data_IF_509209368318
#
_entry.id   IF_509209368318
#
_cell.length_a   1.000
_cell.length_b   1.000
_cell.length_c   1.000
_cell.angle_alpha   90.00
_cell.angle_beta   90.00
_cell.angle_gamma   90.00
#
_symmetry.space_group_name_H-M   'P 1'
#
loop_
_entity.id
_entity.type
_entity.pdbx_description
1 polymer ?
#
# COMPACT_ATOMS: atom_id res chain seq x y z
N UNK A 1 -9.56 4.49 -8.34
CA UNK A 1 -8.15 4.37 -7.79
C UNK A 1 -7.65 4.28 -8.79
N UNK A 2 -6.09 4.67 -7.43
CA UNK A 2 -4.96 4.84 -8.33
C UNK A 2 -4.36 3.41 -8.06
N UNK A 3 -3.43 3.10 -9.13
CA UNK A 3 -2.43 1.96 -9.42
C UNK A 3 -0.68 2.08 -9.13
N UNK A 4 -0.43 1.53 -8.22
CA UNK A 4 1.38 1.68 -8.17
C UNK A 4 1.67 0.00 -8.25
N UNK A 5 3.14 0.25 -7.70
CA UNK A 5 3.89 -1.18 -7.34
C UNK A 5 4.42 -0.73 -5.95
N UNK A 6 4.58 -2.09 -5.08
CA UNK A 6 5.02 -1.66 -3.40
C UNK A 6 6.80 -2.06 -3.98
N UNK A 7 6.95 -0.39 -3.32
CA UNK A 7 8.35 -0.08 -3.10
C UNK A 7 9.05 -1.41 -2.10
N UNK A 8 8.24 -1.34 -1.21
CA UNK A 8 8.90 -2.38 0.20
C UNK A 8 7.90 -2.53 0.87
N UNK A 9 7.93 -3.42 1.65
CA UNK A 9 6.65 -3.85 2.49
C UNK A 9 7.53 -4.37 3.53
N UNK A 10 7.12 -4.42 5.07
CA UNK A 10 8.11 -4.91 6.30
C UNK A 10 6.75 -5.65 7.09
N UNK A 11 6.69 -6.87 6.58
CA UNK A 11 5.78 -7.70 7.51
C UNK A 11 5.49 -7.64 8.98
N UNK A 12 7.02 -7.79 9.27
CA UNK A 12 7.28 -7.87 10.92
C UNK A 12 6.23 -6.50 11.40
N UNK A 13 6.94 -5.53 10.59
CA UNK A 13 6.39 -3.94 11.34
C UNK A 13 4.86 -3.66 10.81
N UNK A 14 4.52 -4.48 9.88
CA UNK A 14 2.92 -4.03 9.19
C UNK A 14 2.86 -3.17 8.16
N UNK A 15 3.63 -2.28 7.66
CA UNK A 15 3.90 -1.02 7.39
C UNK A 15 4.97 -1.26 5.78
N UNK A 16 4.63 -0.19 5.08
CA UNK A 16 5.50 -0.19 4.06
C UNK A 16 5.31 0.76 2.99
N UNK A 17 5.45 1.23 1.99
CA UNK A 17 5.25 2.11 0.82
C UNK A 17 5.11 1.71 -0.72
N UNK A 18 4.15 2.41 -1.55
CA UNK A 18 3.64 2.46 -3.23
C UNK A 18 4.27 3.36 -3.35
N UNK A 19 5.04 2.58 -4.79
CA UNK A 19 5.51 3.98 -5.56
C UNK A 19 4.38 4.16 -6.88
N UNK A 20 3.31 5.14 -6.43
CA UNK A 20 2.40 5.93 -7.48
C UNK A 20 2.95 5.38 -9.01
N UNK A 21 2.48 5.62 -9.96
CA UNK A 21 2.56 6.02 -11.44
C UNK A 21 2.74 7.18 -11.64
N UNK A 22 1.97 8.51 -10.96
CA UNK A 22 2.25 9.76 -10.77
C UNK A 22 2.33 10.42 -9.54
N UNK A 23 3.06 11.27 -9.04
CA UNK A 23 3.08 11.47 -7.65
C UNK A 23 4.10 10.77 -7.09
N UNK A 24 3.93 11.62 -5.60
CA UNK A 24 5.05 10.52 -4.39
C UNK A 24 4.81 9.22 -4.02
N UNK A 25 5.60 8.82 -3.21
CA UNK A 25 5.13 7.38 -2.77
C UNK A 25 4.21 7.66 -1.48
N UNK A 26 3.27 6.53 -1.38
CA UNK A 26 2.67 6.86 -0.08
C UNK A 26 3.01 5.52 0.84
N UNK A 27 2.69 5.58 2.29
CA UNK A 27 2.77 5.10 2.85
C UNK A 27 1.27 4.22 3.16
N UNK A 28 1.77 2.57 3.32
CA UNK A 28 0.34 1.70 3.54
C UNK A 28 0.46 0.70 4.59
N UNK A 29 -0.29 0.69 5.33
CA UNK A 29 -0.01 -0.18 6.28
C UNK A 29 -1.11 -1.47 6.49
N UNK A 30 -0.74 -2.81 7.04
CA UNK A 30 -1.55 -3.56 6.81
C UNK A 30 -3.07 -3.70 7.10
N UNK A 31 -3.62 -2.59 7.85
CA UNK A 31 -4.82 -2.81 8.28
C UNK A 31 -5.62 -2.39 6.82
N UNK A 32 -4.90 -1.59 5.40
CA UNK A 32 -5.53 -0.97 4.50
C UNK A 32 -5.40 -1.93 3.85
N UNK A 33 -4.91 -3.37 3.87
CA UNK A 33 -5.25 -4.08 2.73
C UNK A 33 -6.13 -5.22 2.69
N UNK A 34 -6.58 -5.33 1.69
CA UNK A 34 -8.24 -5.68 1.71
C UNK A 34 -7.77 -7.29 1.75
N UNK A 35 -8.77 -8.02 2.21
CA UNK A 35 -8.62 -9.92 1.80
C UNK A 35 -8.82 -10.08 3.01
N UNK A 36 -8.94 -11.84 3.04
CA UNK A 36 -8.95 -12.42 4.48
C UNK A 36 -7.72 -13.18 4.44
N UNK A 37 -7.71 -13.44 5.52
CA UNK A 37 -6.14 -14.14 6.03
C UNK A 37 -5.04 -13.37 5.79
N UNK A 38 -3.94 -13.84 5.44
CA UNK A 38 -3.05 -13.44 5.61
C UNK A 38 -2.74 -11.92 4.79
N UNK A 39 -2.10 -11.05 5.18
CA UNK A 39 -2.22 -9.78 4.62
C UNK A 39 -0.51 -8.74 4.52
N UNK A 40 -0.43 -9.14 3.67
CA UNK A 40 1.31 -8.61 3.44
C UNK A 40 1.22 -8.09 1.80
N UNK A 41 2.03 -7.84 1.68
CA UNK A 41 2.63 -6.81 0.36
C UNK A 41 4.05 -7.70 0.20
N UNK A 42 4.29 -7.51 -1.10
CA UNK A 42 5.95 -7.82 -1.71
C UNK A 42 6.52 -7.07 -2.63
N UNK A 43 8.06 -6.66 -2.10
CA UNK A 43 8.76 -5.58 -3.53
C UNK A 43 8.44 -6.29 -4.69
N UNK A 44 7.80 -4.59 -5.66
CA UNK A 44 6.81 -5.12 -6.86
C UNK A 44 5.88 -5.57 -7.61
N UNK A 45 4.81 -5.97 -6.24
CA UNK A 45 3.61 -6.10 -6.21
C UNK A 45 2.69 -5.20 -6.95
N UNK A 46 2.07 -5.55 -8.23
CA UNK A 46 1.36 -4.31 -8.48
C UNK A 46 -0.14 -4.44 -7.66
N UNK A 47 -0.41 -3.38 -7.49
CA UNK A 47 -1.39 -2.83 -6.43
C UNK A 47 -2.51 -1.50 -6.74
N UNK A 48 -3.77 -1.79 -6.66
CA UNK A 48 -4.95 -0.88 -6.91
C UNK A 48 -5.22 -0.39 -5.37
N UNK A 49 -5.33 1.30 -5.23
CA UNK A 49 -5.82 1.39 -3.82
C UNK A 49 -6.21 2.81 -3.84
N UNK A 50 -6.81 3.19 -2.71
CA UNK A 50 -7.31 4.85 -2.13
C UNK A 50 -6.36 5.69 -1.86
N UNK A 51 -6.01 7.02 -2.48
CA UNK A 51 -5.13 7.87 -1.48
C UNK A 51 -6.09 8.57 -0.58
N UNK A 52 -5.91 8.64 0.60
CA UNK A 52 -6.16 9.59 1.95
C UNK A 52 -5.06 10.05 2.66
N UNK A 53 -5.38 10.94 3.16
CA UNK A 53 -4.70 11.83 3.83
C UNK A 53 -4.92 10.98 5.97
N UNK A 54 -3.38 10.42 6.54
CA UNK A 54 -2.97 9.75 7.19
C UNK A 54 -2.07 10.58 8.51
N UNK A 55 -2.13 10.04 9.40
CA UNK A 55 -1.20 11.02 10.12
C UNK A 55 -0.06 11.28 10.06
N UNK A 56 1.01 10.34 8.95
CA UNK A 56 2.09 10.09 8.41
C UNK A 56 2.17 10.89 7.36
N UNK A 57 1.03 11.62 6.76
CA UNK A 57 0.86 12.15 5.14
C UNK A 57 -0.40 11.08 4.26
N UNK A 58 0.15 11.34 3.08
CA UNK A 58 -0.62 10.35 2.02
C UNK A 58 -0.38 8.74 2.52
N UNK A 59 -1.68 7.95 2.52
CA UNK A 59 -2.09 6.59 2.94
C UNK A 59 -2.51 6.07 2.13
N UNK A 60 -1.95 5.08 1.35
CA UNK A 60 -3.34 4.05 0.66
C UNK A 60 -3.92 3.21 1.48
N UNK A 61 -5.11 3.50 0.71
CA UNK A 61 -6.51 2.74 1.83
C UNK A 61 -7.29 1.50 0.84
N UNK A 62 -8.01 0.38 1.02
CA UNK A 62 -8.60 -0.42 0.24
C UNK A 62 -7.52 -1.19 -0.88
N UNK A 63 -6.70 -1.30 -0.24
CA UNK A 63 -5.04 -1.47 -0.89
C UNK A 63 -5.46 -3.16 -1.64
N UNK A 64 -5.65 -3.91 -2.66
CA UNK A 64 -5.63 -5.07 -3.45
C UNK A 64 -4.82 -5.36 -4.31
N UNK A 65 -4.68 -6.61 -4.76
CA UNK A 65 -3.57 -6.60 -5.19
C UNK A 65 -3.93 -7.02 -6.61
N UNK A 66 -3.50 -6.58 -7.88
CA UNK A 66 -4.15 -7.19 -8.93
C UNK A 66 -3.74 -8.13 -9.62
#
# INVERSE_FOLDING_TARGET
MEKGTVKWFNSSKGYGFITREEGDDVFVHYNAIEGTGYKTLEEGDQVEFEVGQGPKGLQAMHVSKI
#
